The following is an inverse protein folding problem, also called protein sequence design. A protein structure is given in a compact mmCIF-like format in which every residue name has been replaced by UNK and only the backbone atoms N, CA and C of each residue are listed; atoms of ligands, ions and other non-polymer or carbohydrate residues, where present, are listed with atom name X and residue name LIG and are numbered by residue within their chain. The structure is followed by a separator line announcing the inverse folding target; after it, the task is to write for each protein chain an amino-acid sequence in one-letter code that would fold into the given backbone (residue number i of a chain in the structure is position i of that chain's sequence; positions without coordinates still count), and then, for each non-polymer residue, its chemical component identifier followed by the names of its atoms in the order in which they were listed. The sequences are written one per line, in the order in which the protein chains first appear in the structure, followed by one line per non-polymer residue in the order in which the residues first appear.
data_IF_506396448363
#
_entry.id   IF_506396448363
#
_cell.length_a   1.000
_cell.length_b   1.000
_cell.length_c   1.000
_cell.angle_alpha   90.00
_cell.angle_beta   90.00
_cell.angle_gamma   90.00
#
_symmetry.space_group_name_H-M   'P 1'
#
loop_
_entity.id
_entity.type
_entity.pdbx_description
1 polymer ?
#
# COMPACT_ATOMS: atom_id res chain seq x y z
N UNK A 1 -34.43 -4.39 23.78
CA UNK A 1 -33.17 -5.29 24.28
C UNK A 1 -32.35 -4.87 23.13
N UNK A 2 -30.80 -4.37 23.20
CA UNK A 2 -30.22 -4.77 22.31
C UNK A 2 -29.68 -6.18 22.01
N UNK A 3 -29.77 -6.24 20.47
CA UNK A 3 -28.97 -7.59 19.98
C UNK A 3 -27.33 -7.62 20.39
N UNK A 4 -27.09 -8.86 21.63
CA UNK A 4 -25.77 -8.98 21.60
C UNK A 4 -24.68 -9.25 20.69
N UNK A 5 -24.22 -9.23 20.43
CA UNK A 5 -22.40 -8.89 18.93
C UNK A 5 -22.35 -11.08 19.37
N UNK A 6 -22.62 -11.96 18.55
CA UNK A 6 -22.62 -12.79 18.45
C UNK A 6 -20.98 -13.02 18.68
N UNK A 7 -20.22 -14.01 19.78
CA UNK A 7 -18.88 -13.85 19.55
C UNK A 7 -18.52 -14.64 18.51
N UNK A 8 -17.35 -14.55 18.33
CA UNK A 8 -16.75 -14.92 16.41
C UNK A 8 -16.29 -16.05 16.95
N UNK A 9 -16.34 -17.23 15.96
CA UNK A 9 -16.04 -18.58 15.90
C UNK A 9 -14.29 -18.67 15.92
N UNK A 10 -13.41 -17.81 15.04
CA UNK A 10 -11.99 -17.68 15.35
C UNK A 10 -11.77 -16.55 16.01
N UNK A 11 -11.15 -16.75 16.94
CA UNK A 11 -10.34 -15.52 17.56
C UNK A 11 -9.37 -14.07 16.94
N UNK A 12 -9.94 -13.23 17.29
CA UNK A 12 -9.20 -11.91 16.52
C UNK A 12 -7.85 -11.89 16.23
N UNK A 13 -7.13 -12.75 16.94
CA UNK A 13 -5.62 -12.50 16.07
C UNK A 13 -5.42 -13.36 14.55
N UNK A 14 -6.61 -14.29 14.44
CA UNK A 14 -6.25 -14.92 13.19
C UNK A 14 -6.62 -14.43 11.73
N UNK A 15 -7.79 -12.62 12.01
CA UNK A 15 -8.14 -12.32 11.30
C UNK A 15 -6.87 -11.67 11.09
N UNK A 16 -6.98 -11.44 9.27
CA UNK A 16 -5.93 -11.08 8.31
C UNK A 16 -5.90 -9.35 8.64
N UNK A 17 -6.74 -8.88 9.06
CA UNK A 17 -7.20 -7.38 9.64
C UNK A 17 -6.24 -7.06 11.14
N UNK A 18 -6.37 -7.63 11.64
CA UNK A 18 -5.99 -7.72 13.55
C UNK A 18 -4.83 -7.12 13.60
N UNK A 19 -3.50 -7.23 13.25
CA UNK A 19 -2.46 -6.41 13.11
C UNK A 19 -2.29 -5.09 13.01
N UNK A 20 -2.92 -5.15 11.73
CA UNK A 20 -3.52 -3.81 11.03
C UNK A 20 -4.27 -2.82 12.39
N UNK A 21 -5.62 -3.32 12.70
CA UNK A 21 -5.99 -2.48 13.64
C UNK A 21 -5.01 -2.44 14.59
N UNK A 22 -4.51 -3.02 15.15
CA UNK A 22 -3.37 -3.33 16.69
C UNK A 22 -2.64 -1.95 16.81
N UNK A 23 -1.88 -2.38 15.12
CA UNK A 23 -1.14 -1.33 14.94
C UNK A 23 -1.47 -0.03 14.36
N UNK A 24 -2.81 0.77 14.67
CA UNK A 24 -3.58 1.87 13.85
C UNK A 24 -3.32 2.16 12.47
N UNK A 25 -3.32 0.88 11.84
CA UNK A 25 -3.10 1.06 9.80
C UNK A 25 -4.29 1.27 9.58
N UNK A 26 -4.13 1.77 8.58
CA UNK A 26 -5.64 1.72 7.25
C UNK A 26 -6.07 0.20 7.59
N UNK A 27 -7.65 0.62 7.22
CA UNK A 27 -8.02 -1.24 7.24
C UNK A 27 -7.86 -1.95 6.36
N UNK A 28 -8.19 -0.93 4.95
CA UNK A 28 -7.95 -1.29 3.46
C UNK A 28 -6.74 -1.44 3.13
N UNK A 29 -6.36 -2.47 1.59
CA UNK A 29 -4.58 -2.46 1.29
C UNK A 29 -4.87 -1.62 0.14
N UNK A 30 -6.16 -0.38 -0.08
CA UNK A 30 -5.83 -0.04 -1.24
C UNK A 30 -4.35 0.69 -1.63
N UNK A 31 -3.68 1.40 -0.99
CA UNK A 31 -2.23 1.37 -1.47
C UNK A 31 -1.04 0.26 -1.76
N UNK A 32 -1.32 -0.62 -1.34
CA UNK A 32 -0.74 -2.09 -1.83
C UNK A 32 -1.37 -2.18 -3.49
N UNK A 33 -2.49 -2.37 -3.33
CA UNK A 33 -3.16 -2.74 -4.72
C UNK A 33 -2.95 -1.58 -5.92
N UNK A 34 -3.05 -0.01 -5.31
CA UNK A 34 -2.31 1.03 -6.44
C UNK A 34 -1.02 0.92 -7.05
N UNK A 35 -0.17 0.11 -6.08
CA UNK A 35 1.37 -0.17 -5.51
C UNK A 35 1.37 -1.61 -6.86
N UNK A 36 0.52 -2.59 -6.95
CA UNK A 36 0.38 -3.65 -7.59
C UNK A 36 0.29 -3.17 -9.46
N UNK A 37 -0.80 -2.16 -9.40
CA UNK A 37 -1.45 -2.24 -10.70
C UNK A 37 -0.56 -1.20 -11.09
N UNK A 38 0.37 -0.15 -10.54
CA UNK A 38 1.73 0.65 -11.13
C UNK A 38 3.08 -0.27 -11.94
N UNK A 39 3.02 -1.19 -10.77
CA UNK A 39 3.94 -2.40 -11.02
C UNK A 39 3.55 -3.35 -12.23
N UNK A 40 2.94 -3.81 -12.11
CA UNK A 40 2.16 -4.39 -13.36
C UNK A 40 2.44 -3.86 -14.62
N UNK A 41 1.89 -2.16 -14.87
CA UNK A 41 1.88 -1.42 -15.76
C UNK A 41 3.45 -1.13 -15.96
N UNK A 42 4.33 -1.09 -15.45
CA UNK A 42 6.05 -1.10 -15.53
C UNK A 42 6.71 -2.15 -15.73
N UNK A 43 6.04 -3.10 -15.45
CA UNK A 43 6.67 -4.75 -16.16
C UNK A 43 6.17 -4.72 -17.33
N UNK A 44 4.88 -4.62 -17.70
CA UNK A 44 4.46 -4.75 -18.87
C UNK A 44 4.46 -5.95 -19.37
N UNK A 45 4.37 -6.74 -19.20
CA UNK A 45 4.08 -8.01 -19.63
C UNK A 45 3.18 -8.78 -18.84
N UNK A 46 2.67 -9.33 -19.51
CA UNK A 46 1.30 -10.16 -19.19
C UNK A 46 1.60 -11.27 -18.62
N UNK A 47 2.71 -12.51 -18.78
CA UNK A 47 3.16 -13.65 -18.35
C UNK A 47 4.60 -13.54 -18.34
N UNK A 48 5.33 -13.05 -17.27
CA UNK A 48 6.68 -12.96 -17.56
C UNK A 48 7.27 -14.17 -16.91
N UNK A 49 8.18 -14.59 -17.34
CA UNK A 49 8.74 -15.80 -16.66
C UNK A 49 9.36 -15.50 -15.09
N UNK A 50 9.77 -16.31 -14.49
CA UNK A 50 10.09 -16.27 -13.01
C UNK A 50 11.64 -15.57 -13.16
N UNK A 51 12.38 -15.37 -13.56
CA UNK A 51 13.99 -14.79 -14.03
C UNK A 51 12.76 -13.06 -14.24
N UNK A 52 12.53 -13.14 -15.31
CA UNK A 52 12.40 -11.10 -15.57
C UNK A 52 11.47 -11.15 -14.49
N UNK A 53 10.79 -12.00 -13.95
CA UNK A 53 9.97 -11.49 -12.81
C UNK A 53 10.77 -10.69 -12.14
N UNK A 54 11.88 -11.47 -11.44
CA UNK A 54 12.53 -11.28 -10.34
C UNK A 54 13.61 -10.53 -10.92
N UNK A 55 14.03 -10.06 -11.96
CA UNK A 55 14.95 -8.89 -12.60
C UNK A 55 14.39 -7.90 -12.53
N UNK A 56 13.03 -7.66 -12.38
CA UNK A 56 11.95 -6.65 -12.84
C UNK A 56 11.78 -5.98 -11.66
N UNK A 57 11.46 -7.01 -10.08
CA UNK A 57 11.39 -6.51 -8.85
C UNK A 57 13.00 -6.07 -8.43
N UNK A 58 13.98 -6.82 -8.43
CA UNK A 58 15.13 -6.12 -8.80
C UNK A 58 15.71 -4.61 -9.13
N UNK A 59 14.59 -4.28 -9.99
CA UNK A 59 14.99 -3.07 -10.71
C UNK A 59 14.41 -2.12 -10.03
N UNK A 60 12.75 -2.50 -9.53
CA UNK A 60 11.97 -1.42 -8.73
C UNK A 60 12.22 -0.90 -6.90
N UNK A 61 13.46 -2.60 -6.71
CA UNK A 61 14.33 -2.19 -5.06
C UNK A 61 14.95 -1.27 -5.17
N UNK A 62 15.66 -1.14 -6.15
CA UNK A 62 16.95 -0.92 -6.80
C UNK A 62 16.12 1.37 -6.38
N UNK A 63 15.29 1.69 -7.25
CA UNK A 63 14.50 2.17 -7.18
C UNK A 63 13.86 3.00 -5.92
N UNK A 64 13.15 2.15 -5.47
CA UNK A 64 13.14 2.45 -4.04
C UNK A 64 13.94 2.99 -3.02
N UNK A 65 15.16 2.32 -2.81
CA UNK A 65 16.00 2.38 -1.67
C UNK A 65 16.54 3.60 -2.25
N UNK A 66 17.15 4.19 -3.60
CA UNK A 66 17.47 5.41 -4.03
C UNK A 66 15.94 6.61 -3.51
N UNK A 67 14.79 6.39 -3.56
CA UNK A 67 14.01 7.22 -3.38
C UNK A 67 13.67 7.08 -1.28
N UNK A 68 14.18 5.73 -0.71
CA UNK A 68 14.46 6.12 1.12
C UNK A 68 15.63 7.21 1.30
N UNK A 69 16.54 6.36 0.84
CA UNK A 69 17.71 7.38 1.05
C UNK A 69 17.69 8.97 0.52
N UNK A 70 16.75 9.21 0.54
CA UNK A 70 16.76 10.95 -0.81
C UNK A 70 15.90 11.67 0.68
N UNK A 71 14.51 10.49 0.88
CA UNK A 71 13.68 10.52 2.36
C UNK A 71 14.72 10.77 3.12
N UNK A 72 15.56 9.88 3.61
CA UNK A 72 16.19 10.41 4.39
C UNK A 72 17.11 11.24 5.09
N UNK A 73 17.50 11.97 3.47
CA UNK A 73 18.20 13.19 3.37
C UNK A 73 17.10 14.51 3.93
N UNK A 74 16.23 14.05 3.72
CA UNK A 74 15.39 15.39 4.48
C UNK A 74 14.51 16.05 2.76
N UNK A 75 14.54 15.37 1.78
CA UNK A 75 14.05 15.74 0.44
C UNK A 75 12.70 15.52 0.41
N UNK A 76 11.59 16.09 0.36
CA UNK A 76 10.20 15.51 0.10
C UNK A 76 10.16 14.42 -0.76
N UNK A 77 9.30 14.00 -0.63
CA UNK A 77 8.71 13.18 -1.83
C UNK A 77 8.00 13.74 -2.72
N UNK A 78 7.96 13.12 -4.37
CA UNK A 78 7.47 13.87 -4.65
C UNK A 78 5.89 14.18 -4.80
N UNK A 79 5.47 15.22 -4.95
CA UNK A 79 4.08 16.24 -4.71
C UNK A 79 2.77 15.06 -5.22
N UNK A 80 1.80 15.34 -4.16
CA UNK A 80 0.68 14.68 -4.79
C UNK A 80 0.35 15.75 -5.69
N UNK A 81 -0.50 15.25 -7.24
CA UNK A 81 -0.93 15.65 -7.89
C UNK A 81 -1.70 16.72 -7.47
N UNK A 82 -1.87 18.17 -7.84
CA UNK A 82 -3.08 19.03 -7.25
C UNK A 82 -4.90 18.78 -7.35
N UNK A 83 -4.77 17.80 -7.87
CA UNK A 83 -6.30 17.71 -7.49
C UNK A 83 -6.27 16.62 -6.75
N UNK A 84 -5.69 15.78 -6.47
CA UNK A 84 -5.73 14.77 -4.84
C UNK A 84 -5.47 15.95 -3.67
N UNK A 85 -4.41 16.83 -3.91
CA UNK A 85 -4.67 17.53 -2.68
C UNK A 85 -6.08 18.77 -2.53
N UNK A 86 -6.31 19.06 -3.50
CA UNK A 86 -7.78 19.51 -3.78
C UNK A 86 -9.01 18.67 -3.18
N UNK A 87 -8.74 17.57 -3.54
CA UNK A 87 -9.95 16.27 -2.91
C UNK A 87 -9.39 15.87 -1.54
N UNK A 88 -8.47 16.15 -1.24
CA UNK A 88 -7.55 15.69 0.18
C UNK A 88 -8.45 17.04 1.01
N UNK A 89 -8.07 18.33 0.57
CA UNK A 89 -8.80 19.62 1.03
C UNK A 89 -10.39 19.60 1.80
N UNK A 90 -10.45 19.27 0.45
CA UNK A 90 -12.43 18.98 0.53
C UNK A 90 -12.82 17.62 1.72
N UNK A 91 -12.13 16.83 2.19
CA UNK A 91 -12.56 15.79 3.07
C UNK A 91 -11.70 16.14 4.40
N UNK A 92 -11.52 17.34 4.70
CA UNK A 92 -10.72 18.02 6.23
C UNK A 92 -11.53 18.94 6.34
N UNK A 93 -12.06 19.59 5.83
CA UNK A 93 -13.52 20.76 5.62
C UNK A 93 -14.84 19.94 6.36
#
# INVERSE_FOLDING_TARGET
MGDARKVPQFNHHLWNIYDRVVANLPRSNNSIEGWHAAFANRVSIAHPTISKLAERIKREQSKLKIDIERIKQGHEPKAKKAVYRKLDERIKR
#
